data_IF_829242214360
#
_entry.id   IF_829242214360
#
_cell.length_a   1.000
_cell.length_b   1.000
_cell.length_c   1.000
_cell.angle_alpha   90.00
_cell.angle_beta   90.00
_cell.angle_gamma   90.00
#
_symmetry.space_group_name_H-M   'P 1'
#
loop_
_entity.id
_entity.type
_entity.pdbx_description
1 polymer ?
#
# COMPACT_ATOMS: atom_id res chain seq x y z
N UNK A 1 11.88 5.28 -5.04
CA UNK A 1 10.47 4.96 -4.38
C UNK A 1 9.17 5.76 -4.65
N UNK A 2 8.52 5.31 -4.63
CA UNK A 2 6.90 5.81 -4.80
C UNK A 2 6.81 5.86 -3.60
N UNK A 3 6.41 6.93 -2.67
CA UNK A 3 5.54 6.39 -1.27
C UNK A 3 4.04 7.08 -1.52
N UNK A 4 3.85 6.67 -2.17
CA UNK A 4 2.12 7.48 -2.20
C UNK A 4 1.47 6.04 -2.14
N UNK A 5 -0.60 6.51 -2.01
CA UNK A 5 -1.10 5.04 -1.09
C UNK A 5 -1.51 4.23 -2.51
N UNK A 6 -1.75 4.82 -4.00
CA UNK A 6 -1.44 3.66 -5.29
C UNK A 6 -2.73 2.76 -4.40
N UNK A 7 -4.00 3.17 -4.71
CA UNK A 7 -4.89 1.85 -3.60
C UNK A 7 -5.39 1.26 -5.00
N UNK A 8 -5.96 1.67 -6.36
CA UNK A 8 -6.22 1.10 -7.02
C UNK A 8 -5.06 0.24 -8.28
N UNK A 9 -5.28 -0.94 -8.81
CA UNK A 9 -4.22 -1.52 -10.07
C UNK A 9 -4.59 -0.45 -11.17
N UNK A 10 -5.68 0.23 -11.23
CA UNK A 10 -5.08 1.53 -12.44
C UNK A 10 -4.27 2.37 -12.18
N UNK A 11 -4.06 2.68 -10.77
CA UNK A 11 -3.60 3.63 -10.17
C UNK A 11 -1.89 3.42 -10.21
N UNK A 12 -1.69 2.24 -9.91
CA UNK A 12 -0.32 0.96 -9.98
C UNK A 12 0.03 1.16 -11.19
N UNK A 13 -0.86 0.66 -12.19
CA UNK A 13 -0.47 0.81 -13.22
C UNK A 13 0.07 1.73 -14.64
N UNK A 14 -0.10 2.58 -13.56
CA UNK A 14 0.53 4.28 -14.56
C UNK A 14 1.99 4.16 -14.54
N UNK A 15 2.04 3.71 -13.15
CA UNK A 15 3.55 3.76 -12.72
C UNK A 15 4.46 2.51 -13.16
N UNK A 16 4.09 1.06 -12.58
CA UNK A 16 4.26 -0.09 -12.94
C UNK A 16 4.76 -0.26 -14.32
N UNK A 17 3.49 -0.23 -15.78
CA UNK A 17 4.05 -0.23 -17.03
C UNK A 17 5.04 0.13 -17.80
N UNK A 18 5.09 1.69 -17.64
CA UNK A 18 6.14 2.61 -17.76
C UNK A 18 7.78 2.33 -17.37
N UNK A 19 7.31 1.87 -16.00
CA UNK A 19 8.77 1.22 -15.59
C UNK A 19 9.52 0.04 -16.11
N UNK A 20 8.49 -0.85 -16.36
CA UNK A 20 8.58 -2.31 -16.65
C UNK A 20 8.96 -2.19 -18.31
N UNK A 21 8.57 -1.00 -19.00
CA UNK A 21 9.06 -0.78 -20.70
C UNK A 21 10.44 -0.33 -21.10
N UNK A 22 10.56 0.41 -19.71
CA UNK A 22 12.07 0.90 -19.62
C UNK A 22 13.04 -0.21 -18.68
N UNK A 23 12.76 -1.17 -19.02
CA UNK A 23 13.39 -2.05 -18.34
C UNK A 23 13.90 -2.24 -16.81
N UNK A 24 12.73 -1.87 -16.00
CA UNK A 24 13.14 -1.80 -14.64
C UNK A 24 12.69 -3.10 -13.62
N UNK A 25 13.43 -3.21 -12.64
CA UNK A 25 12.86 -4.24 -11.96
C UNK A 25 11.44 -3.46 -10.78
N UNK A 26 10.21 -3.99 -10.93
CA UNK A 26 9.04 -3.41 -10.27
C UNK A 26 8.95 -4.30 -8.85
N UNK A 27 9.19 -4.00 -7.46
CA UNK A 27 8.91 -4.39 -6.33
C UNK A 27 7.81 -4.15 -5.90
N UNK A 28 7.14 -4.81 -5.57
CA UNK A 28 5.75 -4.15 -4.76
C UNK A 28 6.17 -3.95 -2.94
N UNK A 29 5.55 -3.47 -2.17
CA UNK A 29 5.41 -3.46 -0.67
C UNK A 29 3.91 -2.93 -0.28
N UNK A 30 2.93 -4.10 -0.11
CA UNK A 30 1.94 -3.92 0.00
C UNK A 30 1.77 -3.73 2.09
N UNK A 31 1.26 -2.42 2.10
CA UNK A 31 0.99 -2.31 3.87
C UNK A 31 -0.27 -3.02 4.64
N UNK A 32 -0.28 -3.61 5.56
CA UNK A 32 -1.27 -4.14 5.95
C UNK A 32 -2.58 -3.14 6.20
N UNK A 33 -3.29 -2.72 5.73
CA UNK A 33 -4.32 -1.83 5.27
C UNK A 33 -5.63 -1.67 6.10
N UNK A 34 -5.45 -2.32 7.35
CA UNK A 34 -6.81 -2.52 7.99
C UNK A 34 -7.36 -1.34 9.05
N UNK A 35 -8.34 -0.47 8.36
CA UNK A 35 -9.01 0.26 8.50
C UNK A 35 -9.05 0.79 9.69
N UNK A 36 -9.57 0.79 10.93
CA UNK A 36 -9.78 0.61 12.00
C UNK A 36 -8.37 1.36 12.28
N UNK A 37 -7.28 0.28 12.04
CA UNK A 37 -5.96 0.70 13.14
C UNK A 37 -5.54 1.87 12.23
N UNK A 38 -5.63 1.99 11.20
CA UNK A 38 -5.37 3.28 9.96
C UNK A 38 -5.89 4.35 10.72
N UNK A 39 -7.58 4.88 11.01
CA UNK A 39 -8.29 5.28 11.55
C UNK A 39 -7.45 5.87 13.22
N UNK A 40 -7.22 4.69 13.78
CA UNK A 40 -6.20 5.20 15.08
C UNK A 40 -5.17 5.46 15.43
N UNK A 41 -4.40 5.13 14.10
CA UNK A 41 -3.50 5.84 14.09
C UNK A 41 -3.18 7.43 13.81
N UNK A 42 -4.51 7.85 12.73
CA UNK A 42 -4.82 9.18 12.14
C UNK A 42 -5.22 10.11 13.13
N UNK A 43 -6.37 9.52 14.22
CA UNK A 43 -6.27 10.05 15.15
C UNK A 43 -5.13 10.80 15.82
N UNK A 44 -4.54 10.07 15.96
CA UNK A 44 -3.01 10.43 16.88
C UNK A 44 -2.48 11.53 16.34
N UNK A 45 -2.35 12.07 15.37
CA UNK A 45 -1.75 13.16 14.34
C UNK A 45 -2.05 14.42 14.29
N UNK A 46 -1.62 15.49 14.09
CA UNK A 46 -2.04 17.20 14.27
C UNK A 46 -2.14 17.34 13.33
N UNK A 47 -3.34 18.93 13.60
CA UNK A 47 -2.86 19.99 11.97
C UNK A 47 -3.37 19.18 10.66
N UNK A 48 -2.52 19.37 9.49
CA UNK A 48 -2.18 18.93 8.45
C UNK A 48 -2.18 17.68 8.26
N UNK A 49 -1.49 17.12 8.79
CA UNK A 49 -0.84 15.39 9.41
C UNK A 49 -2.43 14.22 9.95
N UNK A 50 -3.27 15.12 10.32
CA UNK A 50 -4.86 14.48 10.55
C UNK A 50 -5.59 14.38 9.72
N UNK A 51 -5.70 13.55 8.74
CA UNK A 51 -6.87 13.39 7.62
C UNK A 51 -8.45 13.55 8.22
N UNK A 52 -9.35 13.73 7.43
CA UNK A 52 -10.89 13.43 7.81
C UNK A 52 -10.86 11.83 7.76
N UNK A 53 -11.88 11.57 8.38
CA UNK A 53 -12.05 10.05 8.87
C UNK A 53 -12.78 9.44 7.10
N UNK A 54 -13.47 10.16 6.84
CA UNK A 54 -13.90 10.34 5.17
C UNK A 54 -12.42 10.05 4.03
N UNK A 55 -11.84 10.91 4.11
CA UNK A 55 -10.33 10.50 3.49
C UNK A 55 -9.69 8.73 3.64
N UNK A 56 -10.04 8.77 4.99
CA UNK A 56 -9.61 7.33 5.00
C UNK A 56 -10.55 6.37 4.56
N UNK A 57 -11.80 6.39 4.55
CA UNK A 57 -12.34 5.35 4.38
C UNK A 57 -12.76 5.53 2.85
N UNK A 58 -12.45 6.54 2.23
CA UNK A 58 -12.22 6.79 0.51
C UNK A 58 -11.01 6.05 -0.32
N UNK A 59 -10.00 6.36 0.61
CA UNK A 59 -8.64 5.20 0.56
C UNK A 59 -9.19 3.89 0.33
N UNK A 60 -9.50 3.60 1.76
CA UNK A 60 -9.86 1.98 1.70
C UNK A 60 -10.63 1.86 0.66
N UNK A 61 -11.94 2.12 0.45
CA UNK A 61 -12.83 1.58 -0.86
C UNK A 61 -12.88 1.13 -1.80
N UNK A 62 -11.51 2.35 -2.26
CA UNK A 62 -10.75 1.97 -3.69
C UNK A 62 -9.38 1.35 -3.90
N UNK A 63 -9.24 0.48 -2.48
CA UNK A 63 -8.08 -0.82 -2.08
C UNK A 63 -8.06 -1.57 -3.24
N UNK A 64 -7.47 -1.92 -3.83
CA UNK A 64 -7.59 -3.41 -4.93
C UNK A 64 -6.23 -3.94 -3.87
N UNK A 65 -6.38 -4.92 -3.61
CA UNK A 65 -5.14 -5.89 -3.10
C UNK A 65 -4.06 -6.09 -4.46
N UNK A 66 -3.08 -6.08 -4.25
CA UNK A 66 -1.60 -5.69 -5.16
C UNK A 66 -1.60 -7.36 -6.25
N UNK A 67 -1.42 -7.88 -6.95
CA UNK A 67 -1.06 -8.87 -7.63
C UNK A 67 0.71 -9.31 -8.30
N UNK A 68 0.97 -10.43 -8.31
CA UNK A 68 1.90 -10.38 -9.05
C UNK A 68 2.22 -10.26 -10.45
N UNK A 69 0.55 -10.42 -11.06
CA UNK A 69 -0.11 -10.31 -12.23
C UNK A 69 -0.12 -8.81 -12.73
N UNK A 70 0.22 -8.24 -11.90
CA UNK A 70 0.45 -6.79 -12.62
C UNK A 70 1.52 -5.74 -12.64
N UNK A 71 2.36 -7.23 -13.18
CA UNK A 71 3.95 -6.81 -13.62
C UNK A 71 4.84 -6.99 -12.84
N UNK A 72 4.40 -7.05 -11.47
CA UNK A 72 5.65 -6.95 -10.20
C UNK A 72 6.62 -8.04 -10.22
N UNK A 73 8.05 -7.87 -10.18
CA UNK A 73 8.92 -8.66 -9.83
C UNK A 73 8.82 -9.51 -8.65
N UNK A 74 8.63 -8.61 -7.62
CA UNK A 74 8.39 -9.24 -6.30
C UNK A 74 7.25 -8.22 -5.14
N UNK A 75 6.49 -9.26 -5.04
CA UNK A 75 5.54 -8.37 -3.65
C UNK A 75 5.50 -8.95 -2.21
N UNK A 76 5.75 -8.22 -1.47
CA UNK A 76 5.97 -8.32 -0.28
C UNK A 76 4.81 -7.74 0.72
N UNK A 77 4.55 -8.54 1.67
CA UNK A 77 3.35 -8.09 2.78
C UNK A 77 4.27 -7.60 3.81
N UNK A 78 3.52 -6.15 4.13
CA UNK A 78 4.37 -5.54 5.46
C UNK A 78 3.45 -5.50 6.43
N UNK A 79 3.85 -5.47 7.84
CA UNK A 79 2.51 -5.49 8.88
C UNK A 79 3.34 -4.54 9.99
N UNK A 80 2.92 -3.83 10.79
CA UNK A 80 3.64 -3.28 12.43
C UNK A 80 3.78 -4.50 13.25
N UNK A 81 4.85 -4.44 13.63
CA UNK A 81 5.48 -5.72 14.54
C UNK A 81 4.90 -5.31 16.13
N UNK A 82 4.59 -3.95 16.43
CA UNK A 82 4.11 -4.04 17.47
C UNK A 82 5.00 -2.75 18.71
N UNK A 83 6.22 -3.09 17.91
CA UNK A 83 7.63 -2.84 18.54
C UNK A 83 7.58 -1.34 17.85
N UNK A 84 7.22 -0.33 17.17
CA UNK A 84 7.89 0.43 16.48
C UNK A 84 8.01 0.12 14.67
N UNK A 85 8.34 -0.62 14.40
CA UNK A 85 9.08 -1.27 13.51
C UNK A 85 7.85 -2.28 12.65
N UNK A 86 8.75 -3.05 11.26
CA UNK A 86 7.98 -3.24 10.34
C UNK A 86 8.13 -4.78 10.46
N UNK A 87 7.54 -6.14 9.93
CA UNK A 87 7.64 -6.97 9.78
C UNK A 87 7.49 -7.33 8.53
N UNK A 88 8.21 -7.83 7.15
CA UNK A 88 8.51 -8.19 6.14
C UNK A 88 8.56 -9.41 5.66
N UNK A 89 6.97 -10.29 4.81
CA UNK A 89 7.10 -11.40 4.86
C UNK A 89 6.57 -11.51 3.36
N UNK A 90 7.13 -12.77 2.66
CA UNK A 90 7.00 -13.08 1.03
C UNK A 90 5.31 -12.99 0.78
N UNK A 91 4.90 -12.10 -0.32
CA UNK A 91 3.46 -12.25 -0.63
C UNK A 91 3.27 -13.68 -1.05
N UNK A 92 1.78 -13.93 -0.25
CA UNK A 92 1.32 -15.40 -0.39
C UNK A 92 0.25 -14.59 -1.31
N UNK A 93 -0.62 -15.11 -2.31
CA UNK A 93 -1.67 -14.84 -3.12
C UNK A 93 -3.08 -15.06 -1.98
N UNK A 94 -2.56 -15.32 -1.02
CA UNK A 94 -3.90 -16.00 0.20
C UNK A 94 -4.06 -14.96 1.02
N UNK A 95 -4.68 -13.91 1.36
CA UNK A 95 -5.05 -13.11 2.47
C UNK A 95 -6.86 -13.43 3.09
#
# INVERSE_FOLDING_TARGET
MVDNTNASRKERARLILPARAAGFRVIGYYFSSRVQEAQERNRQRQGRARIPDGGVLGAAGRLELPALAEDFVELWYVRMDGMGGFSVEEWKDEI
#
